data_IF_218936720129
#
_entry.id   IF_218936720129
#
_cell.length_a   1.000
_cell.length_b   1.000
_cell.length_c   1.000
_cell.angle_alpha   90.00
_cell.angle_beta   90.00
_cell.angle_gamma   90.00
#
_symmetry.space_group_name_H-M   'P 1'
#
loop_
_entity.id
_entity.type
_entity.pdbx_description
1 polymer ?
#
# COMPACT_ATOMS: atom_id res chain seq x y z
N UNK A 1 21.43 -19.20 9.64
CA UNK A 1 20.48 -18.26 9.41
C UNK A 1 19.64 -17.98 10.91
N UNK A 2 19.68 -16.81 11.41
CA UNK A 2 18.99 -17.15 12.87
C UNK A 2 20.02 -16.36 14.05
N UNK A 3 21.11 -15.98 13.38
CA UNK A 3 22.33 -15.19 14.49
C UNK A 3 21.98 -13.70 14.92
N UNK A 4 21.88 -13.80 16.34
CA UNK A 4 21.37 -12.00 16.47
C UNK A 4 22.21 -10.66 15.80
N UNK A 5 23.64 -11.16 15.18
CA UNK A 5 23.58 -9.89 14.41
C UNK A 5 22.74 -9.56 12.90
N UNK A 6 22.29 -11.13 12.43
CA UNK A 6 22.08 -10.89 11.53
C UNK A 6 20.37 -10.66 11.38
N UNK A 7 19.86 -10.64 12.58
CA UNK A 7 18.36 -10.45 12.99
C UNK A 7 18.51 -8.66 13.08
N UNK A 8 19.76 -7.77 13.84
CA UNK A 8 19.27 -7.23 14.34
C UNK A 8 19.76 -6.02 12.81
N UNK A 9 20.19 -6.76 11.85
CA UNK A 9 20.61 -6.18 10.97
C UNK A 9 19.24 -6.19 10.14
N UNK A 10 18.62 -7.15 10.03
CA UNK A 10 17.77 -7.69 9.56
C UNK A 10 16.28 -6.63 9.98
N UNK A 11 16.06 -6.34 11.15
CA UNK A 11 14.95 -5.48 12.15
C UNK A 11 15.57 -3.87 11.77
N UNK A 12 16.65 -3.55 11.66
CA UNK A 12 17.37 -2.53 11.44
C UNK A 12 16.54 -1.50 9.84
N UNK A 13 16.90 -2.75 8.87
CA UNK A 13 16.31 -2.90 7.24
C UNK A 13 14.91 -2.38 7.32
N UNK A 14 14.19 -3.14 8.32
CA UNK A 14 12.41 -3.48 8.39
C UNK A 14 11.80 -2.16 9.45
N UNK A 15 12.45 -1.73 10.16
CA UNK A 15 11.59 -0.87 10.95
C UNK A 15 10.83 0.13 10.36
N UNK A 16 11.86 0.93 9.33
CA UNK A 16 11.07 1.74 8.84
C UNK A 16 9.92 1.70 8.14
N UNK A 17 10.04 0.58 7.21
CA UNK A 17 9.03 -0.31 6.19
C UNK A 17 7.72 -0.61 7.52
N UNK A 18 7.70 -1.33 8.14
CA UNK A 18 6.66 -1.86 8.99
C UNK A 18 6.11 -0.67 9.44
N UNK A 19 6.77 0.45 10.34
CA UNK A 19 6.31 1.88 10.45
C UNK A 19 5.06 2.14 10.18
N UNK A 20 6.08 2.52 8.52
CA UNK A 20 5.08 3.48 7.55
C UNK A 20 3.53 2.40 6.80
N UNK A 21 4.03 0.75 7.03
CA UNK A 21 2.87 0.39 6.69
C UNK A 21 2.14 -0.48 7.65
N UNK A 22 2.05 0.25 8.85
CA UNK A 22 1.43 0.02 9.79
C UNK A 22 0.83 1.22 10.15
N UNK A 23 1.43 2.68 10.34
CA UNK A 23 0.37 3.76 10.18
C UNK A 23 -0.71 3.82 8.92
N UNK A 24 -0.18 3.48 7.76
CA UNK A 24 -0.72 3.46 6.31
C UNK A 24 -2.14 2.98 6.54
N UNK A 25 -1.88 1.65 7.01
CA UNK A 25 -2.89 0.39 7.60
C UNK A 25 -3.95 1.19 8.43
N UNK A 26 -3.24 1.24 9.83
CA UNK A 26 -4.23 2.30 10.76
C UNK A 26 -5.20 3.25 9.82
N UNK A 27 -4.62 4.37 8.83
CA UNK A 27 -4.89 5.37 8.97
C UNK A 27 -6.36 4.81 7.48
N UNK A 28 -5.82 3.79 6.69
CA UNK A 28 -6.74 3.18 5.92
C UNK A 28 -8.17 2.40 6.92
N UNK A 29 -7.55 1.82 7.96
CA UNK A 29 -8.76 1.63 8.87
C UNK A 29 -9.54 1.87 9.41
N UNK A 30 -9.08 3.27 9.58
CA UNK A 30 -9.66 4.68 10.29
C UNK A 30 -10.48 5.19 9.47
N UNK A 31 -10.02 5.66 8.07
CA UNK A 31 -10.83 6.36 7.26
C UNK A 31 -12.01 5.38 6.22
N UNK A 32 -11.88 4.31 6.29
CA UNK A 32 -13.23 3.22 5.74
C UNK A 32 -14.26 2.81 6.99
N UNK A 33 -13.82 2.73 8.38
CA UNK A 33 -14.63 2.28 9.78
C UNK A 33 -15.18 3.48 10.68
N UNK A 34 -15.04 4.20 9.76
CA UNK A 34 -15.70 5.66 10.49
C UNK A 34 -16.97 6.27 10.43
N UNK A 35 -17.83 6.82 10.87
CA UNK A 35 -18.91 7.43 10.07
C UNK A 35 -19.05 9.07 10.29
N UNK A 36 -17.90 9.68 10.67
CA UNK A 36 -17.87 11.07 10.73
C UNK A 36 -17.99 11.47 9.72
N UNK A 37 -18.85 12.52 9.55
CA UNK A 37 -19.77 13.42 8.40
C UNK A 37 -18.17 14.05 7.59
N UNK A 38 -17.60 15.04 8.14
CA UNK A 38 -15.93 15.17 6.97
C UNK A 38 -15.41 13.92 6.42
N UNK A 39 -14.90 12.88 7.61
CA UNK A 39 -14.64 11.91 7.05
C UNK A 39 -15.43 10.76 5.24
N UNK A 40 -16.19 10.82 6.35
CA UNK A 40 -17.18 10.18 4.81
C UNK A 40 -17.24 10.66 3.89
N UNK A 41 -17.04 12.12 3.70
CA UNK A 41 -17.67 13.04 2.39
C UNK A 41 -16.28 12.95 1.88
N UNK A 42 -14.97 12.95 2.63
CA UNK A 42 -13.79 12.87 2.16
C UNK A 42 -13.55 11.82 1.29
N UNK A 43 -13.60 10.35 1.67
CA UNK A 43 -14.00 8.65 1.38
C UNK A 43 -15.15 8.99 -0.08
N UNK A 44 -15.93 9.53 0.22
CA UNK A 44 -17.43 9.51 -0.54
C UNK A 44 -16.50 10.18 -2.15
N UNK A 45 -15.72 10.99 -1.98
CA UNK A 45 -15.48 12.16 -3.15
C UNK A 45 -13.54 11.28 -3.58
N UNK A 46 -13.38 10.83 -2.96
CA UNK A 46 -12.14 10.02 -3.61
C UNK A 46 -12.35 8.81 -4.09
N UNK A 47 -13.76 8.33 -3.65
CA UNK A 47 -14.20 6.68 -4.25
C UNK A 47 -14.85 7.39 -5.72
N UNK A 48 -15.37 8.36 -5.47
CA UNK A 48 -16.09 8.99 -6.46
C UNK A 48 -15.15 9.52 -7.90
N UNK A 49 -13.91 10.04 -7.56
CA UNK A 49 -12.95 10.37 -8.26
C UNK A 49 -12.36 9.55 -8.95
N UNK A 50 -11.95 8.36 -7.98
CA UNK A 50 -11.37 6.92 -8.36
C UNK A 50 -12.54 6.04 -10.02
N UNK A 51 -13.76 6.38 -9.21
CA UNK A 51 -14.39 5.41 -10.25
C UNK A 51 -14.89 6.52 -11.59
N UNK A 52 -15.10 7.52 -11.51
CA UNK A 52 -14.92 8.36 -12.69
C UNK A 52 -13.97 8.82 -13.48
N UNK A 53 -12.83 8.93 -13.09
CA UNK A 53 -11.38 8.85 -13.83
C UNK A 53 -10.55 7.62 -14.31
N UNK A 54 -10.73 6.99 -15.64
CA UNK A 54 -10.25 5.46 -15.66
C UNK A 54 -8.38 5.73 -15.47
N UNK A 55 -7.84 6.66 -15.48
CA UNK A 55 -6.63 6.79 -15.23
C UNK A 55 -6.23 6.99 -14.01
N UNK A 56 -7.04 7.30 -12.87
CA UNK A 56 -6.94 6.95 -11.34
C UNK A 56 -7.09 5.93 -10.87
N UNK A 57 -8.09 5.53 -11.76
CA UNK A 57 -8.86 3.62 -11.36
C UNK A 57 -7.26 3.18 -11.96
N UNK A 58 -6.92 3.28 -12.84
CA UNK A 58 -5.60 2.21 -13.51
C UNK A 58 -4.60 2.59 -12.67
N UNK A 59 -3.98 3.74 -12.23
CA UNK A 59 -2.84 3.85 -11.26
C UNK A 59 -3.83 3.01 -9.69
N UNK A 60 -4.63 3.08 -9.13
CA UNK A 60 -4.92 2.54 -7.80
C UNK A 60 -4.97 0.77 -8.27
N UNK A 61 -5.65 0.40 -9.56
CA UNK A 61 -4.97 -1.08 -9.24
C UNK A 61 -3.95 -1.71 -9.48
N UNK A 62 -2.80 -0.41 -9.95
CA UNK A 62 -1.29 -0.81 -10.80
C UNK A 62 -0.66 -1.32 -9.33
N UNK A 63 -0.95 -0.26 -8.22
CA UNK A 63 -0.48 -0.22 -6.94
C UNK A 63 -1.10 -1.17 -5.85
N UNK A 64 -2.30 -1.02 -5.79
CA UNK A 64 -2.89 -2.28 -5.12
C UNK A 64 -2.46 -3.82 -5.83
N UNK A 65 -1.94 -3.95 -7.31
CA UNK A 65 -1.39 -5.40 -7.48
C UNK A 65 0.05 -5.31 -7.43
N UNK A 66 0.90 -4.70 -7.07
CA UNK A 66 1.76 -4.82 -7.04
C UNK A 66 3.08 -4.38 -8.05
N UNK A 67 2.05 -3.75 -8.95
CA UNK A 67 2.52 -3.78 -10.69
C UNK A 67 3.09 -2.29 -10.84
N UNK A 68 3.53 -2.07 -9.44
CA UNK A 68 4.47 -0.59 -9.74
C UNK A 68 6.29 -0.95 -9.18
N UNK A 69 6.66 -0.12 -9.75
CA UNK A 69 7.93 -0.44 -9.54
C UNK A 69 9.11 -1.29 -9.95
N UNK A 70 9.92 -1.92 -9.38
CA UNK A 70 11.42 -2.80 -10.10
C UNK A 70 9.88 -4.39 -10.08
N UNK A 71 9.73 -4.81 -11.08
CA UNK A 71 8.90 -6.55 -10.89
C UNK A 71 9.70 -7.35 -11.21
N UNK A 72 9.39 -8.11 -10.30
CA UNK A 72 9.65 -9.36 -10.99
C UNK A 72 9.74 -10.27 -11.89
N UNK A 73 10.74 -11.10 -12.24
CA UNK A 73 10.22 -11.33 -13.67
C UNK A 73 9.57 -12.52 -14.26
N UNK A 74 9.07 -13.03 -13.06
CA UNK A 74 7.17 -13.60 -13.07
C UNK A 74 6.69 -12.74 -13.52
N UNK A 75 6.25 -11.45 -12.77
CA UNK A 75 5.38 -10.32 -13.40
C UNK A 75 5.38 -9.89 -14.63
N UNK A 76 6.76 -10.04 -15.45
CA UNK A 76 7.25 -9.33 -16.55
C UNK A 76 7.25 -10.30 -17.89
N UNK A 77 6.63 -12.11 -17.02
CA UNK A 77 6.25 -12.98 -17.77
C UNK A 77 7.83 -13.56 -18.21
N UNK A 78 8.65 -13.38 -17.33
CA UNK A 78 10.07 -13.60 -18.14
C UNK A 78 10.78 -15.08 -16.99
N UNK A 79 10.71 -15.83 -17.27
CA UNK A 79 11.39 -17.22 -16.90
C UNK A 79 12.07 -16.65 -15.64
N UNK A 80 12.55 -17.52 -14.72
CA UNK A 80 13.15 -17.13 -13.52
C UNK A 80 14.29 -17.60 -13.50
#
# INVERSE_FOLDING_TARGET
IGSEIVLDRYARWRRFDNVALTAGFDGFVRLFSNDLPPIRLARDLGMAAVNRIPALRKAFMHEAGGATGDLPRLLKGEAV
#
